data_IF_008998893347
#
_entry.id   IF_008998893347
#
_cell.length_a   1.000
_cell.length_b   1.000
_cell.length_c   1.000
_cell.angle_alpha   90.00
_cell.angle_beta   90.00
_cell.angle_gamma   90.00
#
_symmetry.space_group_name_H-M   'P 1'
#
loop_
_entity.id
_entity.type
_entity.pdbx_description
1 polymer ?
#
# COMPACT_ATOMS: atom_id res chain seq x y z
N UNK A 1 -6.62 -0.36 -69.62
CA UNK A 1 -6.49 0.98 -69.06
C UNK A 1 -5.39 0.76 -67.95
N UNK A 2 -4.20 1.14 -68.20
CA UNK A 2 -2.79 0.12 -67.38
C UNK A 2 -2.42 1.61 -66.43
N UNK A 3 -2.54 1.84 -65.02
CA UNK A 3 -2.25 2.49 -64.72
C UNK A 3 -1.00 2.04 -63.80
N UNK A 4 0.09 2.67 -64.25
CA UNK A 4 1.46 2.48 -63.84
C UNK A 4 1.81 3.30 -62.54
N UNK A 5 2.15 2.88 -61.45
CA UNK A 5 2.53 3.65 -60.08
C UNK A 5 3.88 3.72 -60.06
N UNK A 6 4.85 4.99 -60.10
CA UNK A 6 6.30 5.49 -60.36
C UNK A 6 6.54 5.12 -58.97
N UNK A 7 7.38 4.77 -58.49
CA UNK A 7 8.51 4.35 -57.58
C UNK A 7 9.49 5.35 -57.41
N UNK A 8 9.34 6.38 -56.58
CA UNK A 8 10.33 7.33 -56.12
C UNK A 8 11.38 6.86 -55.01
N UNK A 9 12.93 6.72 -55.68
CA UNK A 9 13.89 6.16 -54.76
C UNK A 9 14.06 7.66 -53.62
N UNK A 10 13.86 6.07 -52.48
CA UNK A 10 14.31 7.30 -51.27
C UNK A 10 16.05 6.96 -50.78
N UNK A 11 16.53 8.47 -51.05
CA UNK A 11 17.57 8.87 -50.35
C UNK A 11 18.02 8.99 -49.22
N UNK A 12 18.29 7.47 -48.66
CA UNK A 12 19.03 7.60 -47.90
C UNK A 12 19.88 8.80 -47.37
N UNK A 13 19.89 9.56 -46.41
CA UNK A 13 21.32 10.71 -46.33
C UNK A 13 21.40 10.17 -44.82
N UNK A 14 22.56 9.60 -44.42
CA UNK A 14 23.58 8.83 -43.18
C UNK A 14 24.44 10.74 -43.10
N UNK A 15 23.70 11.07 -41.97
CA UNK A 15 23.88 11.97 -41.66
C UNK A 15 24.41 10.98 -39.99
N UNK A 16 25.95 10.85 -40.35
CA UNK A 16 26.78 10.56 -38.64
C UNK A 16 27.03 11.64 -38.11
N UNK A 17 26.28 11.00 -36.81
CA UNK A 17 26.91 12.45 -35.94
C UNK A 17 27.15 11.35 -34.34
N UNK A 18 28.33 11.23 -34.31
CA UNK A 18 29.04 10.74 -33.38
C UNK A 18 28.54 11.61 -31.77
N UNK A 19 27.52 11.54 -31.34
CA UNK A 19 27.00 11.88 -30.09
C UNK A 19 27.55 10.99 -29.23
N UNK A 20 28.90 10.77 -28.42
CA UNK A 20 28.75 10.52 -27.54
C UNK A 20 27.31 10.65 -26.40
N UNK A 21 26.49 10.06 -26.02
CA UNK A 21 25.80 10.19 -25.05
C UNK A 21 26.32 9.51 -23.75
N UNK A 22 27.51 10.90 -23.02
CA UNK A 22 27.64 10.72 -21.44
C UNK A 22 26.48 10.10 -21.35
N UNK A 23 26.25 8.46 -20.84
CA UNK A 23 25.65 8.11 -19.43
C UNK A 23 26.02 8.64 -18.07
N UNK A 24 24.88 9.94 -17.81
CA UNK A 24 25.57 10.23 -16.50
C UNK A 24 24.81 9.23 -15.68
N UNK A 25 25.72 8.30 -14.84
CA UNK A 25 25.37 7.49 -14.08
C UNK A 25 24.12 8.70 -13.53
N UNK A 26 22.93 7.98 -13.20
CA UNK A 26 22.19 8.56 -11.76
C UNK A 26 22.96 8.17 -10.74
N UNK A 27 23.15 8.69 -9.70
CA UNK A 27 24.06 8.39 -8.44
C UNK A 27 23.12 7.83 -7.87
N UNK A 28 22.90 6.47 -7.63
CA UNK A 28 22.17 5.34 -6.58
C UNK A 28 21.98 6.09 -5.38
N UNK A 29 21.07 6.88 -5.53
CA UNK A 29 20.47 7.53 -4.16
C UNK A 29 20.30 6.78 -3.06
N UNK A 30 21.42 6.85 -2.07
CA UNK A 30 21.62 5.89 -0.64
C UNK A 30 20.13 5.06 -0.54
N UNK A 31 19.70 4.09 0.06
CA UNK A 31 18.62 3.50 0.22
C UNK A 31 18.00 4.76 1.80
N UNK A 32 17.01 4.94 1.87
CA UNK A 32 16.17 5.48 3.01
C UNK A 32 16.14 5.05 3.94
N UNK A 33 17.29 5.71 5.28
CA UNK A 33 16.97 5.33 6.56
C UNK A 33 16.03 6.02 7.79
N UNK A 34 15.34 4.88 8.78
CA UNK A 34 14.16 5.02 9.36
C UNK A 34 14.56 6.75 9.59
N UNK A 35 15.73 7.18 10.12
CA UNK A 35 15.70 8.38 10.62
C UNK A 35 15.76 9.17 9.60
N UNK A 36 16.24 9.23 8.61
CA UNK A 36 15.89 9.98 7.00
C UNK A 36 14.55 10.24 7.00
N UNK A 37 13.94 9.22 6.80
CA UNK A 37 12.31 9.12 6.78
C UNK A 37 11.46 10.21 8.26
N UNK A 38 11.41 9.73 9.12
CA UNK A 38 11.74 10.78 10.64
C UNK A 38 11.94 12.37 10.09
N UNK A 39 13.05 12.37 10.17
CA UNK A 39 13.68 13.95 9.85
C UNK A 39 12.93 14.60 8.39
N UNK A 40 12.09 13.98 7.66
CA UNK A 40 11.30 14.04 6.66
C UNK A 40 10.02 14.56 6.94
N UNK A 41 9.53 13.74 7.53
CA UNK A 41 7.86 13.24 7.37
C UNK A 41 7.10 13.62 9.17
N UNK A 42 7.94 13.53 9.45
CA UNK A 42 7.47 13.72 11.07
C UNK A 42 6.54 14.87 11.37
N UNK A 43 5.33 14.57 12.17
CA UNK A 43 4.26 15.81 11.91
C UNK A 43 4.87 17.44 12.43
N UNK A 44 5.26 18.13 13.01
CA UNK A 44 5.99 18.98 13.42
C UNK A 44 6.67 19.33 11.80
N UNK A 45 7.82 18.36 11.52
CA UNK A 45 8.50 19.01 10.39
C UNK A 45 7.24 19.73 9.24
N UNK A 46 6.16 18.48 9.25
CA UNK A 46 4.81 19.22 7.55
C UNK A 46 4.37 19.90 8.74
N UNK A 47 4.13 20.08 9.64
CA UNK A 47 3.33 21.53 10.44
C UNK A 47 4.12 23.09 9.86
N UNK A 48 5.66 22.82 9.66
CA UNK A 48 6.41 23.99 9.68
C UNK A 48 6.85 24.11 8.01
N UNK A 49 6.37 23.26 6.81
CA UNK A 49 6.46 23.39 5.59
C UNK A 49 5.56 24.20 5.28
N UNK A 50 5.60 24.56 4.11
CA UNK A 50 5.13 25.57 3.15
C UNK A 50 3.47 24.69 2.73
N UNK A 51 3.51 23.60 3.30
CA UNK A 51 2.39 22.90 2.78
C UNK A 51 2.90 22.41 1.21
N UNK A 52 3.48 21.89 0.83
CA UNK A 52 4.51 21.65 -0.33
C UNK A 52 3.97 20.22 -0.67
N UNK A 53 3.32 19.66 -1.38
CA UNK A 53 2.94 18.14 -1.62
C UNK A 53 4.22 17.52 -1.42
N UNK A 54 5.44 17.71 -1.73
CA UNK A 54 6.23 16.94 -1.69
C UNK A 54 6.67 15.84 -0.14
N UNK A 55 6.07 16.97 0.70
CA UNK A 55 6.30 15.99 1.93
C UNK A 55 4.86 15.86 2.92
N UNK A 56 4.61 15.15 1.93
CA UNK A 56 3.04 14.55 2.33
C UNK A 56 3.58 12.96 2.48
N UNK A 57 2.92 12.23 3.46
CA UNK A 57 3.09 10.59 3.11
C UNK A 57 2.46 10.10 2.19
N UNK A 58 1.65 10.89 1.11
CA UNK A 58 0.96 9.89 -0.21
C UNK A 58 2.27 9.77 -0.71
N UNK A 59 3.34 11.01 -0.93
CA UNK A 59 4.28 10.79 -2.09
C UNK A 59 5.37 9.81 -1.77
N UNK A 60 5.85 9.65 -0.17
CA UNK A 60 6.46 8.55 -0.22
C UNK A 60 7.28 7.41 -1.45
N UNK A 61 8.31 7.39 -1.39
CA UNK A 61 8.52 5.84 -2.40
C UNK A 61 7.95 4.95 -1.43
N UNK A 62 7.81 3.85 -2.24
CA UNK A 62 8.37 2.49 -1.62
C UNK A 62 8.69 1.99 -0.44
N UNK A 63 10.33 2.50 -0.21
CA UNK A 63 11.12 2.20 0.49
C UNK A 63 10.68 3.28 1.81
N UNK A 64 10.65 4.30 1.41
CA UNK A 64 10.01 5.34 2.74
C UNK A 64 9.01 4.88 3.09
N UNK A 65 7.80 3.89 2.77
CA UNK A 65 6.49 3.57 2.94
C UNK A 65 6.68 2.28 3.76
N UNK A 66 7.77 1.52 3.21
CA UNK A 66 8.02 0.35 4.38
C UNK A 66 8.20 0.54 5.94
N UNK A 67 9.51 1.69 5.86
CA UNK A 67 9.83 2.21 7.12
C UNK A 67 9.12 2.99 7.96
N UNK A 68 8.62 3.92 7.49
CA UNK A 68 7.45 5.15 7.42
C UNK A 68 6.02 4.35 8.31
N UNK A 69 5.28 3.32 7.39
CA UNK A 69 4.06 2.33 8.01
C UNK A 69 4.38 1.81 9.06
N UNK A 70 5.68 0.90 9.16
CA UNK A 70 5.91 0.41 10.22
C UNK A 70 6.13 0.61 11.79
N UNK A 71 6.67 2.24 11.62
CA UNK A 71 6.95 3.17 12.73
C UNK A 71 6.19 4.88 12.95
N UNK A 72 4.78 4.43 12.20
CA UNK A 72 4.15 5.54 12.37
C UNK A 72 3.44 6.52 13.97
N UNK A 73 4.09 5.83 15.00
CA UNK A 73 4.02 6.12 15.78
C UNK A 73 5.02 6.94 16.32
N UNK A 74 6.33 7.01 15.71
CA UNK A 74 7.36 7.78 15.32
C UNK A 74 7.07 9.23 14.70
N UNK A 75 6.49 9.01 13.67
CA UNK A 75 6.14 10.45 12.95
C UNK A 75 4.78 10.85 13.24
N UNK A 76 4.12 10.78 13.92
CA UNK A 76 2.85 11.13 14.73
C UNK A 76 2.70 11.10 15.41
N UNK A 77 1.83 11.77 16.47
CA UNK A 77 1.50 11.34 17.78
C UNK A 77 0.05 10.18 18.47
N UNK A 78 0.38 9.41 18.71
CA UNK A 78 -0.25 8.09 19.05
C UNK A 78 -0.83 7.95 20.44
N UNK A 79 -1.84 7.71 20.58
CA UNK A 79 -2.48 6.64 21.97
C UNK A 79 -2.29 5.11 21.65
N UNK A 80 -2.02 4.70 22.59
CA UNK A 80 -2.23 3.30 22.90
C UNK A 80 -3.44 2.58 23.33
N UNK A 81 -4.21 1.82 22.59
CA UNK A 81 -5.49 0.82 23.28
C UNK A 81 -5.15 -0.39 23.30
N UNK A 82 -5.27 -0.79 24.73
CA UNK A 82 -4.54 -1.89 25.43
C UNK A 82 -6.00 -3.06 25.43
N UNK A 83 -5.61 -4.24 25.09
CA UNK A 83 -6.72 -5.12 24.09
C UNK A 83 -6.99 -5.62 25.73
N UNK A 84 -8.33 -5.52 26.23
CA UNK A 84 -9.87 -5.90 27.31
C UNK A 84 -9.32 -7.18 27.55
N UNK A 85 -8.72 -8.41 26.94
CA UNK A 85 -8.82 -9.82 26.85
C UNK A 85 -7.95 -10.22 25.40
N UNK A 86 -7.53 -11.91 25.91
CA UNK A 86 -7.10 -12.56 25.12
C UNK A 86 -8.15 -12.89 23.92
N UNK A 87 -7.96 -12.46 22.63
CA UNK A 87 -9.27 -12.94 21.37
C UNK A 87 -8.46 -14.38 21.35
N UNK A 88 -9.79 -15.23 20.69
CA UNK A 88 -9.71 -16.49 20.67
C UNK A 88 -8.87 -16.45 19.29
N UNK A 89 -8.13 -17.22 18.70
CA UNK A 89 -7.14 -17.31 17.72
C UNK A 89 -8.47 -18.41 16.70
N UNK A 90 -8.05 -17.77 15.22
CA UNK A 90 -8.93 -18.47 14.10
C UNK A 90 -8.03 -19.67 14.47
N UNK A 91 -9.12 -20.96 14.05
CA UNK A 91 -8.50 -22.46 13.73
C UNK A 91 -7.44 -22.38 12.49
N UNK A 92 -6.33 -22.59 12.58
CA UNK A 92 -5.90 -23.38 11.43
C UNK A 92 -5.99 -24.36 10.11
N UNK A 93 -6.08 -24.09 9.06
CA UNK A 93 -6.17 -25.41 7.82
C UNK A 93 -5.28 -24.67 6.68
N UNK A 94 -3.79 -24.71 7.29
CA UNK A 94 -2.87 -24.35 6.35
C UNK A 94 -2.64 -25.34 5.12
N UNK A 95 -2.95 -24.43 3.90
CA UNK A 95 -2.97 -24.98 2.37
C UNK A 95 -1.47 -24.45 2.11
N UNK A 96 -1.12 -25.20 0.71
CA UNK A 96 -0.07 -24.32 -0.22
C UNK A 96 -0.78 -23.47 -1.22
N UNK A 97 -1.19 -22.14 -1.01
CA UNK A 97 -1.73 -21.75 -2.43
C UNK A 97 -1.17 -20.99 -3.06
N UNK A 98 0.44 -21.24 -3.41
CA UNK A 98 1.65 -20.75 -4.39
C UNK A 98 1.33 -20.91 -5.43
N UNK A 99 0.60 -21.87 -5.94
CA UNK A 99 0.52 -22.51 -6.91
C UNK A 99 -0.74 -21.92 -7.65
N UNK A 100 -1.70 -21.19 -6.91
CA UNK A 100 -2.96 -20.68 -7.63
C UNK A 100 -2.44 -19.29 -8.95
N UNK A 101 -3.56 -19.98 -9.67
CA UNK A 101 -3.31 -19.04 -11.12
C UNK A 101 -4.46 -18.06 -11.41
N UNK A 102 -4.39 -16.89 -11.24
CA UNK A 102 -4.73 -15.77 -12.10
C UNK A 102 -4.59 -15.11 -13.25
N UNK A 103 -5.59 -14.23 -14.12
CA UNK A 103 -5.64 -13.42 -15.14
C UNK A 103 -5.72 -12.24 -14.37
N UNK A 104 -4.68 -10.99 -15.02
CA UNK A 104 -5.07 -9.70 -14.91
C UNK A 104 -4.32 -9.03 -16.23
N UNK A 105 -5.04 -8.76 -16.55
CA UNK A 105 -4.66 -7.50 -17.83
C UNK A 105 -4.08 -8.60 -18.92
N UNK A 106 -5.04 -9.67 -19.63
CA UNK A 106 -4.21 -11.17 -19.87
C UNK A 106 -3.24 -11.61 -20.14
N UNK A 107 -2.28 -11.20 -18.70
CA UNK A 107 -1.04 -12.03 -18.30
C UNK A 107 -1.27 -12.73 -16.78
N UNK A 108 -1.19 -13.97 -17.27
CA UNK A 108 -1.46 -15.18 -16.13
C UNK A 108 -0.57 -14.99 -14.77
N UNK A 109 -0.63 -15.04 -13.84
CA UNK A 109 0.32 -14.73 -12.59
C UNK A 109 0.05 -16.44 -11.89
N UNK A 110 0.58 -16.52 -10.85
CA UNK A 110 0.47 -17.46 -9.71
C UNK A 110 0.50 -16.60 -8.31
N UNK A 111 0.02 -17.31 -7.43
CA UNK A 111 -0.16 -16.28 -5.89
C UNK A 111 1.22 -15.90 -5.74
N UNK A 112 2.33 -17.02 -5.56
CA UNK A 112 3.78 -17.22 -5.44
C UNK A 112 4.34 -16.01 -5.31
N UNK A 113 4.46 -15.96 -7.19
CA UNK A 113 5.07 -15.14 -7.86
C UNK A 113 4.20 -13.41 -7.58
N UNK A 114 3.51 -13.51 -7.61
CA UNK A 114 3.04 -12.39 -7.49
C UNK A 114 3.06 -11.49 -5.59
N UNK A 115 3.03 -12.46 -5.02
CA UNK A 115 3.62 -12.31 -3.34
C UNK A 115 5.12 -11.38 -3.38
N UNK A 116 6.07 -12.37 -4.10
CA UNK A 116 7.22 -12.03 -4.60
C UNK A 116 7.37 -10.42 -4.83
N UNK A 117 6.45 -10.33 -6.04
CA UNK A 117 6.77 -8.89 -7.05
C UNK A 117 5.90 -7.62 -6.05
N UNK A 118 4.77 -8.11 -4.69
CA UNK A 118 4.40 -6.98 -4.85
C UNK A 118 4.53 -6.64 -3.65
N UNK A 119 5.79 -6.63 -2.93
CA UNK A 119 6.44 -6.25 -1.99
C UNK A 119 5.50 -6.35 -0.43
N UNK A 120 4.66 -7.05 -0.42
CA UNK A 120 3.77 -6.97 0.23
C UNK A 120 4.03 -7.27 1.67
N UNK A 121 3.68 -6.47 2.65
CA UNK A 121 4.12 -6.76 4.26
C UNK A 121 3.21 -8.00 4.86
N UNK A 122 2.30 -8.02 4.61
CA UNK A 122 1.42 -9.44 5.05
C UNK A 122 0.12 -9.73 4.01
N UNK A 123 0.10 -11.15 4.41
CA UNK A 123 -1.01 -11.18 3.55
C UNK A 123 -1.87 -12.57 4.67
N UNK A 124 -3.21 -12.26 4.86
CA UNK A 124 -4.08 -13.91 5.26
C UNK A 124 -4.76 -14.03 4.68
N UNK A 125 -4.86 -15.42 4.33
CA UNK A 125 -6.31 -15.83 3.80
C UNK A 125 -6.94 -16.70 4.69
N UNK A 126 -8.20 -16.66 4.73
CA UNK A 126 -9.38 -17.38 5.74
C UNK A 126 -10.36 -17.51 5.12
N UNK A 127 -10.76 -18.88 5.28
CA UNK A 127 -11.81 -19.39 4.55
C UNK A 127 -12.42 -20.45 5.35
N UNK A 128 -14.06 -19.87 5.31
CA UNK A 128 -14.69 -21.04 6.37
C UNK A 128 -14.57 -20.88 7.83
N UNK A 129 -14.16 -19.64 8.08
CA UNK A 129 -13.72 -19.31 9.68
C UNK A 129 -12.30 -19.80 9.78
N UNK A 130 -11.43 -20.13 9.06
CA UNK A 130 -10.38 -21.57 9.57
C UNK A 130 -8.89 -20.19 8.68
N UNK A 131 -7.95 -19.81 8.79
CA UNK A 131 -6.48 -19.36 8.58
C UNK A 131 -5.63 -20.47 7.35
N UNK A 132 -6.09 -20.58 6.41
CA UNK A 132 -5.31 -21.06 5.10
C UNK A 132 -4.00 -20.79 4.88
N UNK A 133 -3.74 -19.76 5.01
CA UNK A 133 -2.54 -19.12 4.75
C UNK A 133 -1.99 -17.83 5.27
N UNK A 134 -0.92 -17.59 6.01
CA UNK A 134 -0.12 -16.33 6.36
C UNK A 134 1.46 -16.27 6.46
N UNK A 135 1.22 -15.14 5.49
CA UNK A 135 2.73 -14.45 5.03
C UNK A 135 2.99 -13.09 5.43
N UNK A 136 3.78 -12.84 5.82
CA UNK A 136 4.76 -12.08 6.11
C UNK A 136 5.76 -11.96 5.30
N UNK A 137 6.47 -10.50 4.99
CA UNK A 137 7.55 -9.85 4.83
C UNK A 137 9.05 -10.72 5.14
N UNK A 138 10.00 -10.32 4.65
CA UNK A 138 11.43 -10.93 5.51
C UNK A 138 11.68 -10.09 6.76
N UNK A 139 11.11 -8.70 6.75
CA UNK A 139 11.10 -7.59 7.98
C UNK A 139 10.13 -7.45 8.32
N UNK A 140 8.79 -8.57 8.15
CA UNK A 140 7.50 -8.34 9.06
C UNK A 140 7.60 -9.62 9.76
N UNK A 141 6.71 -9.17 10.94
CA UNK A 141 6.32 -10.43 11.46
C UNK A 141 4.63 -10.04 12.04
N UNK A 142 4.14 -11.19 12.42
CA UNK A 142 2.90 -11.18 13.22
C UNK A 142 2.17 -9.90 13.92
N UNK A 143 3.68 -9.55 15.27
CA UNK A 143 3.58 -8.67 16.47
C UNK A 143 3.88 -6.73 15.36
N UNK A 144 4.18 -7.40 13.87
CA UNK A 144 4.70 -6.32 13.46
C UNK A 144 3.91 -4.93 13.04
N UNK A 145 3.92 -3.92 13.49
CA UNK A 145 3.07 -2.62 13.52
C UNK A 145 2.81 -2.52 12.01
N UNK A 146 1.44 -1.86 11.22
CA UNK A 146 1.74 -1.15 10.44
C UNK A 146 0.13 -0.33 10.01
N UNK A 147 0.77 0.54 9.76
CA UNK A 147 -0.19 2.27 9.30
C UNK A 147 -1.61 1.94 8.40
N UNK A 148 -2.78 1.34 9.11
CA UNK A 148 -4.05 1.00 8.28
C UNK A 148 -4.83 2.30 7.60
N UNK A 149 -4.87 3.20 7.60
CA UNK A 149 -5.20 4.55 7.12
C UNK A 149 -6.73 4.18 6.64
N UNK A 150 -7.24 4.36 6.10
CA UNK A 150 -8.67 4.12 5.74
C UNK A 150 -9.39 2.81 5.77
N UNK A 151 -8.45 2.15 6.01
CA UNK A 151 -9.52 0.55 6.60
C UNK A 151 -9.92 1.05 7.92
N UNK A 152 -9.53 1.85 8.78
CA UNK A 152 -9.64 2.36 9.95
C UNK A 152 -11.59 2.96 9.97
N UNK A 153 -11.85 3.06 8.95
CA UNK A 153 -13.12 3.27 8.99
C UNK A 153 -13.99 2.22 9.16
N UNK A 154 -13.73 0.60 8.64
CA UNK A 154 -14.15 -0.45 8.64
C UNK A 154 -14.61 -0.56 10.11
N UNK A 155 -13.64 -0.30 11.20
CA UNK A 155 -13.41 -0.32 12.53
C UNK A 155 -14.85 0.42 13.24
N UNK A 156 -14.79 1.87 12.34
CA UNK A 156 -15.55 2.59 12.90
C UNK A 156 -17.15 2.19 12.18
N UNK A 157 -17.52 1.55 11.28
CA UNK A 157 -18.29 0.72 10.86
C UNK A 157 -18.85 -0.18 11.50
N UNK A 158 -17.78 -1.21 12.44
CA UNK A 158 -18.27 -2.12 13.88
C UNK A 158 -18.75 -1.30 14.67
N UNK A 159 -18.30 -0.22 15.42
CA UNK A 159 -18.72 0.47 16.44
C UNK A 159 -19.88 0.89 16.16
N UNK A 160 -19.94 1.48 15.38
CA UNK A 160 -21.67 1.83 14.81
C UNK A 160 -22.93 0.75 15.16
N UNK A 161 -22.11 -0.45 14.72
CA UNK A 161 -22.55 -2.02 14.93
C UNK A 161 -23.27 -2.48 16.36
N UNK A 162 -22.10 -2.39 17.57
CA UNK A 162 -22.02 -2.39 19.12
C UNK A 162 -22.68 -1.09 19.22
N UNK A 163 -22.64 0.02 18.78
CA UNK A 163 -23.75 1.09 19.47
C UNK A 163 -25.22 1.01 19.38
N UNK A 164 -25.73 0.34 17.54
CA UNK A 164 -26.76 -0.27 17.97
C UNK A 164 -27.21 -1.61 18.84
N UNK A 165 -26.71 -2.20 18.64
CA UNK A 165 -26.43 -3.52 19.66
C UNK A 165 -26.59 -3.37 21.23
N UNK A 166 -25.84 -2.02 21.40
CA UNK A 166 -26.25 -1.37 22.89
C UNK A 166 -27.26 -1.16 22.98
N UNK A 167 -28.06 -0.51 22.08
CA UNK A 167 -29.24 0.61 22.00
C UNK A 167 -28.56 2.32 21.93
N UNK A 168 -27.77 2.70 21.82
CA UNK A 168 -27.68 3.92 21.69
C UNK A 168 -27.90 4.62 20.31
N UNK A 169 -28.20 3.60 19.72
CA UNK A 169 -28.27 3.83 17.97
C UNK A 169 -29.52 2.63 18.05
N UNK A 170 -30.33 3.52 17.33
CA UNK A 170 -31.84 2.74 17.06
C UNK A 170 -31.60 1.93 15.50
N UNK A 171 -31.00 2.75 14.12
CA UNK A 171 -30.94 1.75 12.88
C UNK A 171 -30.06 2.82 12.64
N UNK A 172 -29.34 2.01 11.49
CA UNK A 172 -28.54 2.28 10.36
C UNK A 172 -29.37 3.62 9.31
N UNK A 173 -30.52 3.15 9.42
CA UNK A 173 -31.36 3.91 8.74
C UNK A 173 -31.42 5.51 9.18
N UNK A 174 -31.56 5.31 10.71
CA UNK A 174 -31.59 6.75 11.11
C UNK A 174 -30.46 8.44 10.55
N UNK A 175 -31.35 9.13 10.52
CA UNK A 175 -30.59 10.83 9.98
C UNK A 175 -29.70 10.63 11.37
N UNK A 176 -28.16 10.92 11.05
CA UNK A 176 -27.22 10.90 11.68
C UNK A 176 -27.59 12.79 12.46
N UNK A 177 -27.84 13.38 12.60
CA UNK A 177 -28.40 14.98 13.01
C UNK A 177 -29.63 14.34 14.66
N UNK A 178 -29.95 13.26 14.69
CA UNK A 178 -30.54 12.59 15.34
C UNK A 178 -29.67 11.92 16.56
N UNK A 179 -28.65 11.75 16.65
CA UNK A 179 -27.55 11.58 17.24
C UNK A 179 -26.48 12.63 17.95
N UNK A 180 -26.28 13.28 16.54
CA UNK A 180 -25.03 14.90 17.16
C UNK A 180 -26.06 16.15 17.29
N UNK A 181 -25.71 16.43 18.60
CA UNK A 181 -26.09 17.96 19.17
C UNK A 181 -25.63 18.78 18.16
N UNK A 182 -26.62 20.02 17.50
CA UNK A 182 -25.95 21.19 16.34
C UNK A 182 -25.44 22.17 17.54
#
# INVERSE_FOLDING_TARGET
MTNRLRRTPLFALLFGLSGLLALTAVADEPAPTLESVINTYRADVLLESDGSVESSPLFMTQAERRLAFAHFDQLYPTATVAASGVGEPLPATPADLSAISFSADEVSHTLGKWLQNQQLMGLIVVKDGAVMMEHYAPDHAIDSRWVTFSVTKSVTSLLIGAAIHDGYIDSVDDPIVKYLPR
#
